data_IF_735149591145
#
_entry.id   IF_735149591145
#
_cell.length_a   1.000
_cell.length_b   1.000
_cell.length_c   1.000
_cell.angle_alpha   90.00
_cell.angle_beta   90.00
_cell.angle_gamma   90.00
#
_symmetry.space_group_name_H-M   'P 1'
#
loop_
_entity.id
_entity.type
_entity.pdbx_description
1 polymer ?
#
# COMPACT_ATOMS: atom_id res chain seq x y z
N UNK A 1 -1.32 7.95 -17.83
CA UNK A 1 -1.91 7.31 -16.86
C UNK A 1 -1.28 6.64 -16.01
N UNK A 2 -0.68 7.14 -14.55
CA UNK A 2 0.72 6.48 -13.68
C UNK A 2 0.10 5.60 -13.28
N UNK A 3 0.58 4.22 -12.87
CA UNK A 3 0.81 3.28 -12.31
C UNK A 3 1.39 2.54 -11.10
N UNK A 4 0.92 2.52 -10.21
CA UNK A 4 1.88 1.94 -8.97
C UNK A 4 1.41 0.32 -8.78
N UNK A 5 2.38 -0.71 -8.43
CA UNK A 5 2.18 -2.00 -8.57
C UNK A 5 2.68 -2.37 -7.54
N UNK A 6 1.54 -3.28 -6.51
CA UNK A 6 2.02 -3.95 -5.90
C UNK A 6 1.94 -5.27 -6.04
N UNK A 7 3.43 -5.88 -5.29
CA UNK A 7 3.47 -7.37 -5.71
C UNK A 7 3.32 -8.07 -4.29
N UNK A 8 2.13 -8.68 -4.01
CA UNK A 8 2.04 -9.31 -3.06
C UNK A 8 2.93 -10.77 -2.62
N UNK A 9 2.97 -11.03 -1.42
CA UNK A 9 3.48 -12.21 -0.86
C UNK A 9 2.55 -12.45 0.27
N UNK A 10 1.28 -13.56 0.62
CA UNK A 10 0.66 -13.80 1.67
C UNK A 10 1.42 -14.84 2.72
N UNK A 11 1.47 -14.20 3.47
CA UNK A 11 1.75 -15.38 4.79
C UNK A 11 0.68 -15.21 6.02
N UNK A 12 0.53 -16.53 6.76
CA UNK A 12 0.03 -16.56 7.94
C UNK A 12 -0.58 -15.04 8.81
N UNK A 13 0.84 -14.83 9.14
CA UNK A 13 0.69 -13.47 9.95
C UNK A 13 0.86 -11.80 9.40
N UNK A 14 0.64 -11.95 7.77
CA UNK A 14 0.94 -10.73 7.38
C UNK A 14 1.11 -10.77 5.89
N UNK A 15 0.68 -9.65 5.03
CA UNK A 15 0.91 -9.63 3.76
C UNK A 15 2.00 -8.93 3.57
N UNK A 16 3.28 -9.40 2.87
CA UNK A 16 4.44 -8.36 2.19
C UNK A 16 4.05 -8.27 1.09
N UNK A 17 4.59 -7.11 0.69
CA UNK A 17 4.88 -6.43 -0.73
C UNK A 17 5.82 -5.76 -1.59
N UNK A 18 5.87 -5.81 -2.43
CA UNK A 18 7.07 -4.83 -3.31
C UNK A 18 5.80 -4.01 -4.20
N UNK A 19 6.63 -2.75 -4.20
CA UNK A 19 5.92 -1.36 -4.71
C UNK A 19 6.77 -0.82 -5.65
N UNK A 20 5.89 -0.71 -6.85
CA UNK A 20 7.07 -0.32 -8.29
C UNK A 20 6.27 0.75 -8.46
N UNK A 21 7.01 1.92 -9.26
CA UNK A 21 6.68 2.48 -10.40
C UNK A 21 7.24 2.84 -11.76
N UNK A 22 6.32 2.58 -12.60
CA UNK A 22 7.14 2.44 -14.06
C UNK A 22 8.06 0.94 -13.70
N UNK A 23 7.72 0.05 -13.20
CA UNK A 23 8.85 -0.99 -13.11
C UNK A 23 10.02 -0.85 -12.39
N UNK A 24 10.00 0.14 -11.94
CA UNK A 24 11.14 0.61 -10.86
C UNK A 24 10.85 0.41 -9.60
N UNK A 25 11.41 -0.40 -8.87
CA UNK A 25 10.97 -0.91 -7.48
C UNK A 25 11.60 0.69 -6.57
N UNK A 26 10.34 1.10 -5.59
CA UNK A 26 10.08 2.00 -4.75
C UNK A 26 10.47 1.66 -3.33
N UNK A 27 9.90 1.10 -2.73
CA UNK A 27 9.58 0.38 -1.62
C UNK A 27 9.39 -1.15 -1.53
N UNK A 28 9.40 -1.40 0.05
CA UNK A 28 8.62 -2.94 0.15
C UNK A 28 7.29 -2.43 1.08
N UNK A 29 6.67 -3.10 1.28
CA UNK A 29 4.97 -2.62 1.94
C UNK A 29 4.74 -3.97 2.44
N UNK A 30 4.22 -3.93 3.85
CA UNK A 30 3.90 -4.73 5.00
C UNK A 30 1.94 -4.09 5.21
N UNK A 31 1.36 -5.40 5.08
CA UNK A 31 -0.17 -5.51 5.34
C UNK A 31 -0.69 -6.11 6.12
N UNK A 32 -1.68 -6.22 6.75
CA UNK A 32 -2.76 -7.72 7.37
C UNK A 32 -2.30 -8.71 6.72
N UNK A 33 -2.86 -10.09 7.18
CA UNK A 33 -3.20 -11.36 6.40
C UNK A 33 -4.17 -10.66 5.67
N UNK A 34 -4.46 -12.06 4.47
CA UNK A 34 -5.54 -11.68 3.81
C UNK A 34 -6.87 -12.56 4.84
N UNK A 35 -7.38 -12.09 5.10
CA UNK A 35 -9.58 -12.95 5.32
C UNK A 35 -10.78 -12.60 5.10
N UNK A 36 -10.76 -12.96 3.83
CA UNK A 36 -11.48 -12.79 3.20
C UNK A 36 -12.25 -11.23 2.73
N UNK A 37 -11.27 -10.25 2.91
CA UNK A 37 -11.93 -8.76 2.82
C UNK A 37 -12.61 -8.28 4.25
N UNK A 38 -12.16 -9.27 5.40
CA UNK A 38 -12.85 -8.85 6.59
C UNK A 38 -12.34 -7.27 7.03
N UNK A 39 -13.37 -6.60 7.21
CA UNK A 39 -13.27 -5.63 7.64
C UNK A 39 -12.39 -5.31 8.78
N UNK A 40 -11.34 -4.20 8.53
CA UNK A 40 -10.04 -3.95 9.79
C UNK A 40 -9.56 -5.32 10.46
N UNK A 41 -9.66 -6.31 9.51
CA UNK A 41 -8.50 -7.87 10.22
C UNK A 41 -8.19 -8.43 8.44
N UNK A 42 -8.68 -7.99 8.06
CA UNK A 42 -7.82 -8.25 6.22
C UNK A 42 -7.01 -7.21 5.69
N UNK A 43 -5.90 -7.62 4.71
CA UNK A 43 -5.88 -6.36 3.98
C UNK A 43 -6.91 -6.64 2.62
N UNK A 44 -6.69 -5.50 1.65
CA UNK A 44 -7.63 -5.44 0.82
C UNK A 44 -7.64 -6.44 -0.48
N UNK A 45 -8.73 -6.71 -1.35
CA UNK A 45 -8.54 -7.45 -2.39
C UNK A 45 -7.61 -6.85 -3.34
N UNK A 46 -7.11 -7.89 -4.22
CA UNK A 46 -6.19 -7.61 -5.40
C UNK A 46 -6.89 -6.64 -6.16
N UNK A 47 -6.49 -6.26 -7.56
CA UNK A 47 -7.84 -5.32 -8.10
C UNK A 47 -6.41 -3.86 -8.38
N UNK A 48 -7.50 -3.18 -8.66
CA UNK A 48 -6.84 -1.79 -9.68
C UNK A 48 -8.18 -0.66 -8.83
N UNK A 49 -7.43 -0.07 -8.26
CA UNK A 49 -8.05 1.45 -7.34
C UNK A 49 -7.33 2.77 -7.53
N UNK A 50 -8.20 3.76 -7.52
CA UNK A 50 -7.51 5.18 -7.75
C UNK A 50 -6.97 5.17 -6.74
N UNK A 51 -5.64 6.09 -6.91
CA UNK A 51 -5.30 6.78 -5.54
C UNK A 51 -5.69 8.69 -5.34
N UNK A 52 -6.24 8.99 -4.23
CA UNK A 52 -6.27 10.57 -4.18
C UNK A 52 -4.98 10.62 -3.19
N UNK A 53 -5.05 11.90 -3.20
CA UNK A 53 -4.61 12.88 -1.77
C UNK A 53 -5.08 13.57 -1.12
N UNK A 54 -4.48 12.91 0.36
CA UNK A 54 -5.57 13.67 1.35
C UNK A 54 -4.25 14.42 2.81
N UNK A 55 -5.51 14.92 3.12
CA UNK A 55 -4.50 15.70 4.24
C UNK A 55 -5.69 15.69 5.80
N UNK A 56 -4.65 15.25 6.82
CA UNK A 56 -5.49 15.52 8.01
C UNK A 56 -4.53 16.28 8.56
N UNK A 57 -5.38 16.58 9.87
CA UNK A 57 -4.78 17.23 10.83
C UNK A 57 -3.76 16.53 11.87
N UNK A 58 -4.31 15.32 11.93
CA UNK A 58 -3.35 14.30 12.93
C UNK A 58 -2.46 13.15 12.19
N UNK A 59 -2.30 12.98 11.01
CA UNK A 59 -1.93 12.22 10.13
C UNK A 59 -1.00 13.24 8.98
N UNK A 60 -1.23 14.29 8.75
CA UNK A 60 -0.83 15.29 7.54
C UNK A 60 -1.17 14.47 6.19
N UNK A 61 -0.48 14.72 5.34
CA UNK A 61 -0.57 14.17 3.57
C UNK A 61 -0.67 12.63 3.60
N UNK A 62 -1.17 11.74 3.33
CA UNK A 62 -1.15 10.73 2.99
C UNK A 62 -2.05 10.22 1.77
N UNK A 63 -2.01 8.82 1.26
CA UNK A 63 -2.99 8.41 -0.01
C UNK A 63 -4.54 7.94 0.53
N UNK A 64 -5.41 7.71 -0.47
CA UNK A 64 -6.71 7.25 -0.12
C UNK A 64 -6.69 6.37 -1.63
N UNK A 65 -6.97 4.92 -0.96
CA UNK A 65 -7.30 3.99 -1.58
C UNK A 65 -9.04 4.00 -2.07
N UNK A 66 -9.40 4.24 -3.16
CA UNK A 66 -10.72 4.72 -3.61
C UNK A 66 -11.66 3.80 -4.04
N UNK A 67 -13.04 3.25 -3.82
CA UNK A 67 -13.74 2.23 -4.50
C UNK A 67 -13.26 1.33 -4.01
N UNK A 68 -13.04 0.70 -2.75
CA UNK A 68 -12.68 -0.67 -2.26
C UNK A 68 -13.82 -1.30 -1.77
N UNK A 69 -14.28 -2.19 -2.68
CA UNK A 69 -15.27 -3.24 -1.92
C UNK A 69 -15.59 -3.70 -0.63
N UNK A 70 -16.81 -2.80 -0.20
CA UNK A 70 -16.84 -2.72 1.46
C UNK A 70 -16.09 -2.56 2.33
N UNK A 71 -14.91 -1.53 2.08
CA UNK A 71 -14.55 -1.10 2.83
C UNK A 71 -14.41 0.57 2.70
N UNK A 72 -13.95 1.08 3.51
CA UNK A 72 -13.73 2.76 3.71
C UNK A 72 -12.27 3.08 4.32
N UNK A 73 -11.79 3.97 3.58
CA UNK A 73 -10.44 5.11 4.69
C UNK A 73 -9.63 4.18 4.21
N UNK A 74 -9.19 3.47 3.00
CA UNK A 74 -7.87 2.77 3.05
C UNK A 74 -6.91 3.45 2.88
N UNK A 75 -6.16 2.88 3.40
CA UNK A 75 -4.83 4.15 3.47
C UNK A 75 -3.64 3.73 2.95
N UNK A 76 -2.66 4.43 2.15
CA UNK A 76 -1.41 4.17 2.35
C UNK A 76 -0.52 5.28 3.46
N UNK A 77 0.02 4.94 4.24
CA UNK A 77 0.57 5.11 5.93
C UNK A 77 1.82 4.80 6.35
N UNK A 78 2.76 5.29 7.11
CA UNK A 78 3.62 4.46 7.28
C UNK A 78 3.16 3.87 8.63
N UNK A 79 3.84 2.28 8.62
CA UNK A 79 3.61 2.09 9.56
C UNK A 79 4.61 0.73 9.90
N UNK A 80 5.27 -0.04 11.15
CA UNK A 80 6.51 -1.16 11.16
C UNK A 80 5.73 -2.46 11.34
N UNK A 81 4.60 -2.29 11.68
CA UNK A 81 4.02 -3.17 12.21
C UNK A 81 2.37 -3.15 11.96
N UNK A 82 1.85 -4.42 11.22
CA UNK A 82 0.63 -4.32 10.08
C UNK A 82 -0.38 -4.82 11.26
N UNK A 83 -0.07 -5.97 12.14
CA UNK A 83 -1.13 -6.31 13.32
C UNK A 83 -1.82 -5.45 14.31
N UNK A 84 -0.15 -4.63 14.44
CA UNK A 84 -0.80 -3.59 15.69
C UNK A 84 -1.45 -1.91 15.28
N UNK A 85 -0.92 -1.45 14.08
CA UNK A 85 -0.56 -0.03 13.39
C UNK A 85 -2.02 0.28 12.09
N UNK A 86 -2.18 -1.28 11.45
CA UNK A 86 -2.84 -1.01 10.09
C UNK A 86 -4.71 -1.70 10.94
N UNK A 87 -5.36 -1.46 10.19
CA UNK A 87 -6.84 -1.88 10.38
C UNK A 87 -7.57 -1.96 8.58
N UNK A 88 -6.36 -2.95 7.81
CA UNK A 88 -6.47 -3.25 6.18
C UNK A 88 -6.02 -1.81 5.63
N UNK A 89 -4.96 -0.86 6.04
CA UNK A 89 -4.66 0.22 5.36
C UNK A 89 -3.27 -0.64 4.57
N UNK A 90 -2.51 -0.15 3.45
CA UNK A 90 -0.51 -0.39 3.61
C UNK A 90 -0.19 0.11 3.61
N UNK A 91 1.31 -0.38 4.17
CA UNK A 91 2.13 0.53 5.05
C UNK A 91 3.36 0.23 4.12
N UNK A 92 4.11 1.31 3.59
CA UNK A 92 5.55 1.36 2.81
C UNK A 92 6.77 1.12 3.92
N UNK A 93 7.27 -0.04 3.73
CA UNK A 93 8.27 0.18 4.39
C UNK A 93 9.85 -0.12 3.57
N UNK A 94 11.33 0.27 4.08
CA UNK A 94 12.40 0.39 3.05
C UNK A 94 13.10 -1.06 3.29
N UNK A 95 12.43 -1.91 4.81
CA UNK A 95 13.33 -2.98 4.64
C UNK A 95 12.57 -4.04 5.56
N UNK A 96 11.93 -5.08 4.80
CA UNK A 96 11.00 -6.15 5.48
C UNK A 96 12.18 -6.88 6.52
N UNK A 97 10.94 -7.04 7.94
CA UNK A 97 11.55 -8.21 8.87
C UNK A 97 10.61 -8.76 9.34
N UNK A 98 9.68 -9.48 8.92
CA UNK A 98 9.03 -10.46 9.10
C UNK A 98 7.64 -10.36 8.33
N UNK A 99 6.79 -11.50 8.47
CA UNK A 99 5.20 -11.42 8.05
C UNK A 99 4.85 -10.27 8.49
N UNK A 100 4.23 -9.02 7.63
CA UNK A 100 3.67 -7.99 8.29
C UNK A 100 4.33 -6.73 9.01
N UNK A 101 5.44 -7.07 9.06
CA UNK A 101 6.88 -6.53 9.63
C UNK A 101 7.77 -5.89 8.59
N UNK A 102 8.34 -4.99 9.10
CA UNK A 102 9.67 -3.82 8.48
C UNK A 102 9.49 -2.63 9.27
N UNK A 103 11.04 -1.92 8.76
CA UNK A 103 11.19 -0.89 9.69
C UNK A 103 11.39 0.38 8.27
N UNK A 104 11.68 1.72 9.25
CA UNK A 104 12.22 2.83 8.07
C UNK A 104 10.44 3.03 7.26
N UNK A 105 9.49 2.97 7.77
CA UNK A 105 8.04 3.30 7.38
C UNK A 105 8.27 4.52 6.52
N UNK A 106 8.58 5.87 7.61
CA UNK A 106 8.51 6.81 7.32
C UNK A 106 9.34 7.45 5.95
N UNK A 107 10.61 7.11 5.91
CA UNK A 107 11.87 7.29 4.95
C UNK A 107 10.54 6.50 3.42
N UNK A 108 10.72 5.07 3.20
CA UNK A 108 9.82 4.67 2.65
C UNK A 108 8.91 5.89 2.30
N UNK A 109 7.50 6.00 2.79
CA UNK A 109 6.89 6.79 2.43
C UNK A 109 7.03 8.13 2.37
N UNK A 110 8.14 8.83 2.41
CA UNK A 110 8.60 10.28 2.16
C UNK A 110 8.95 9.58 0.73
N UNK A 111 9.59 9.21 0.32
CA UNK A 111 10.08 8.85 -0.85
C UNK A 111 9.19 7.87 -1.87
N UNK A 112 7.86 7.32 -1.34
CA UNK A 112 7.05 7.22 -2.39
C UNK A 112 5.92 8.56 -2.32
N UNK A 113 5.80 9.26 -1.40
CA UNK A 113 4.89 10.62 -1.76
C UNK A 113 4.91 11.74 -2.56
N UNK A 114 6.65 11.68 -2.32
CA UNK A 114 6.97 12.76 -3.87
C UNK A 114 7.31 12.32 -4.96
N UNK A 115 7.09 11.06 -4.97
CA UNK A 115 6.96 10.54 -6.65
C UNK A 115 5.49 10.81 -6.74
N UNK A 116 4.43 10.06 -6.01
CA UNK A 116 3.06 9.99 -6.71
C UNK A 116 2.66 11.66 -6.35
N UNK A 117 2.80 12.47 -5.48
CA UNK A 117 2.46 14.29 -5.56
C UNK A 117 3.13 15.12 -7.09
N UNK A 118 4.35 14.36 -7.76
CA UNK A 118 4.39 14.94 -9.04
C UNK A 118 3.95 14.58 -9.66
N UNK A 119 3.03 13.29 -9.56
CA UNK A 119 2.09 13.15 -10.80
C UNK A 119 1.02 13.53 -10.61
N UNK A 120 0.38 13.63 -8.85
CA UNK A 120 -0.94 14.36 -9.01
C UNK A 120 -1.18 15.83 -9.07
N UNK A 121 0.08 16.34 -8.66
CA UNK A 121 -0.44 17.74 -8.95
C UNK A 121 0.10 18.66 -10.24
N UNK A 122 0.80 17.37 -11.45
CA UNK A 122 0.50 17.67 -12.61
C UNK A 122 -0.55 16.89 -13.25
N UNK A 123 -1.92 17.10 -12.15
CA UNK A 123 -3.32 16.58 -12.80
C UNK A 123 -3.02 14.65 -13.51
N UNK A 124 -2.41 14.26 -12.86
CA UNK A 124 -2.12 12.90 -13.70
C UNK A 124 -3.10 11.87 -12.81
N UNK A 125 -4.04 11.12 -13.18
CA UNK A 125 -4.56 9.75 -12.16
C UNK A 125 -3.25 8.87 -12.34
N UNK A 126 -3.66 8.69 -11.10
CA UNK A 126 -2.63 7.74 -10.35
C UNK A 126 -3.25 6.54 -9.92
N UNK A 127 -2.32 5.52 -10.00
CA UNK A 127 -3.61 4.10 -9.76
C UNK A 127 -2.79 3.22 -9.32
N UNK A 128 -3.07 2.03 -8.27
CA UNK A 128 -2.64 1.21 -7.85
C UNK A 128 -3.18 -0.46 -8.31
N UNK A 129 -2.63 -0.98 -9.02
CA UNK A 129 -2.33 -2.24 -9.16
C UNK A 129 -2.30 -3.27 -8.37
N UNK A 130 -2.95 -4.28 -7.61
CA UNK A 130 -2.75 -4.77 -6.80
C UNK A 130 -2.56 -6.32 -7.09
N UNK A 131 -1.94 -7.27 -7.02
CA UNK A 131 -1.44 -8.52 -7.21
C UNK A 131 -0.50 -9.31 -6.22
N UNK A 132 -0.93 -10.67 -6.51
CA UNK A 132 -0.15 -11.53 -5.95
C UNK A 132 0.92 -12.07 -7.20
N UNK A 133 2.61 -12.20 -6.50
CA UNK A 133 3.55 -12.02 -7.20
C UNK A 133 4.09 -13.35 -7.57
N UNK A 134 2.71 -14.28 -7.59
CA UNK A 134 3.19 -15.80 -8.19
C UNK A 134 2.55 -15.89 -9.95
N UNK A 135 1.56 -14.92 -9.90
CA UNK A 135 0.91 -14.55 -11.23
C UNK A 135 1.89 -13.82 -12.49
N UNK A 136 3.40 -14.03 -11.64
CA UNK A 136 4.60 -13.23 -12.86
C UNK A 136 5.48 -14.34 -13.49
N UNK A 137 4.47 -16.02 -13.30
CA UNK A 137 5.57 -16.42 -14.01
C UNK A 137 4.66 -17.49 -14.96
N UNK A 138 3.56 -16.82 -15.74
CA UNK A 138 2.62 -17.83 -16.47
C UNK A 138 2.28 -16.62 -17.69
#
# INVERSE_FOLDING_TARGET
MTTIVVKRTYYPNGTNGSLFLNDKFICYTIELPWKENEPRNSCIPEGYYAIQKRSSPKFGQHFLIANVPNRSLILIHPANNAKTELKGCIAPVTKLTGEGRGELSRKAFTKLKALVNDKLDRNQKVNVKIKNKEYDNS
#
